data_IF_177307355533
#
_entry.id   IF_177307355533
#
_cell.length_a   1.000
_cell.length_b   1.000
_cell.length_c   1.000
_cell.angle_alpha   90.00
_cell.angle_beta   90.00
_cell.angle_gamma   90.00
#
_symmetry.space_group_name_H-M   'P 1'
#
loop_
_entity.id
_entity.type
_entity.pdbx_description
1 polymer ?
#
# COMPACT_ATOMS: atom_id res chain seq x y z
N UNK A 1 -7.03 8.53 -7.57
CA UNK A 1 -5.94 8.16 -7.63
C UNK A 1 -5.72 8.12 -6.18
N UNK A 2 -5.87 9.17 -4.90
CA UNK A 2 -5.24 9.00 -3.68
C UNK A 2 -5.43 7.91 -3.29
N UNK A 3 -6.13 6.57 -3.44
CA UNK A 3 -6.44 5.63 -2.45
C UNK A 3 -5.21 4.43 -3.38
N UNK A 4 -4.89 4.55 -4.55
CA UNK A 4 -3.43 3.61 -5.12
C UNK A 4 -2.10 4.49 -3.96
N UNK A 5 -2.33 5.63 -3.73
CA UNK A 5 -0.86 6.75 -3.13
C UNK A 5 -1.25 6.13 -1.57
N UNK A 6 -1.97 5.91 -1.47
CA UNK A 6 -2.17 5.55 0.29
C UNK A 6 -1.63 4.29 0.39
N UNK A 7 -1.98 3.15 -0.48
CA UNK A 7 -2.07 1.99 -0.49
C UNK A 7 -0.35 1.41 -0.29
N UNK A 8 0.05 2.33 -1.33
CA UNK A 8 1.20 2.40 -2.10
C UNK A 8 2.81 3.41 -0.53
N UNK A 9 2.12 3.74 -0.24
CA UNK A 9 2.47 4.41 1.08
C UNK A 9 2.53 3.22 1.89
N UNK A 10 1.68 2.91 2.59
CA UNK A 10 1.63 1.70 3.35
C UNK A 10 2.70 0.41 3.46
N UNK A 11 2.30 0.20 1.95
CA UNK A 11 3.33 -0.86 1.38
C UNK A 11 4.63 -0.75 1.74
N UNK A 12 5.14 0.35 1.13
CA UNK A 12 6.65 1.33 1.58
C UNK A 12 6.83 1.43 3.00
N UNK A 13 6.15 1.29 4.01
CA UNK A 13 6.16 1.14 5.85
C UNK A 13 6.25 -0.35 5.98
N UNK A 14 5.23 -0.86 5.33
CA UNK A 14 5.22 -2.26 5.46
C UNK A 14 6.33 -3.30 5.03
N UNK A 15 7.28 -2.80 3.70
CA UNK A 15 8.38 -3.10 3.82
C UNK A 15 9.78 -2.76 4.79
N UNK A 16 10.02 -1.79 4.77
CA UNK A 16 10.64 -1.33 5.90
C UNK A 16 10.56 -1.91 7.30
N UNK A 17 9.53 -2.41 7.94
CA UNK A 17 8.82 -2.94 9.01
C UNK A 17 9.12 -4.51 8.99
N UNK A 18 9.83 -5.20 7.90
CA UNK A 18 9.11 -6.64 7.57
C UNK A 18 8.21 -7.38 7.32
N UNK A 19 7.00 -6.12 7.08
CA UNK A 19 5.49 -7.23 7.06
C UNK A 19 5.67 -7.52 5.98
N UNK A 20 5.81 -8.02 5.55
CA UNK A 20 5.96 -9.39 4.25
C UNK A 20 4.58 -9.96 4.12
N UNK A 21 3.70 -9.82 5.31
CA UNK A 21 2.40 -10.68 4.62
C UNK A 21 1.16 -9.26 4.26
N UNK A 22 1.27 -8.51 5.04
CA UNK A 22 0.76 -6.88 4.01
C UNK A 22 1.46 -6.65 2.88
N UNK A 23 2.51 -6.29 2.88
CA UNK A 23 3.01 -6.52 1.12
C UNK A 23 2.55 -7.71 0.40
N UNK A 24 2.48 -8.40 0.63
CA UNK A 24 1.44 -9.48 -0.38
C UNK A 24 0.21 -9.26 -0.49
N UNK A 25 -0.42 -9.01 0.62
CA UNK A 25 -1.96 -8.62 0.37
C UNK A 25 -2.38 -7.72 -0.03
N UNK A 26 -1.45 -6.47 0.56
CA UNK A 26 -1.66 -5.13 -0.51
C UNK A 26 -1.62 -5.29 -2.08
N UNK A 27 -0.47 -6.36 -2.47
CA UNK A 27 -0.40 -6.43 -4.21
C UNK A 27 -1.34 -7.45 -4.62
N UNK A 28 -2.08 -8.41 -3.96
CA UNK A 28 -2.62 -9.08 -4.80
C UNK A 28 -3.96 -8.65 -4.79
N UNK A 29 -4.22 -7.43 -4.07
CA UNK A 29 -6.11 -6.99 -3.86
C UNK A 29 -5.55 -5.65 -4.87
N UNK A 30 -4.64 -5.03 -5.05
CA UNK A 30 -4.44 -4.24 -6.25
C UNK A 30 -4.41 -4.67 -7.49
N UNK A 31 -3.56 -6.17 -7.77
CA UNK A 31 -3.51 -6.61 -9.46
C UNK A 31 -4.81 -7.02 -8.94
N UNK A 32 -5.97 -7.57 -9.02
CA UNK A 32 -7.15 -7.75 -8.33
C UNK A 32 -8.10 -6.88 -8.94
N UNK A 33 -8.16 -5.68 -8.17
CA UNK A 33 -8.97 -4.58 -8.19
C UNK A 33 -8.44 -3.81 -9.00
N UNK A 34 -7.91 -3.42 -9.36
CA UNK A 34 -7.40 -2.06 -10.64
C UNK A 34 -7.49 -2.39 -12.02
N UNK A 35 -8.08 -1.55 -12.37
CA UNK A 35 -7.67 -1.98 -14.26
C UNK A 35 -6.47 -2.43 -14.67
N UNK A 36 -6.18 -3.02 -15.83
CA UNK A 36 -4.92 -3.20 -16.64
C UNK A 36 -4.35 -2.06 -17.17
N UNK A 37 -3.91 -1.07 -16.07
CA UNK A 37 -3.55 0.30 -17.07
C UNK A 37 -1.95 0.23 -16.61
N UNK A 38 -1.15 0.49 -16.99
CA UNK A 38 0.55 0.86 -16.44
C UNK A 38 0.52 1.46 -15.35
N UNK A 39 -0.28 3.09 -15.89
CA UNK A 39 0.11 4.11 -14.75
C UNK A 39 -0.20 4.01 -13.35
N UNK A 40 -1.37 2.88 -13.29
CA UNK A 40 -1.75 2.83 -12.29
C UNK A 40 -0.73 1.66 -10.86
N UNK A 41 -0.23 0.84 -11.83
CA UNK A 41 0.87 0.21 -11.21
C UNK A 41 2.09 0.96 -10.59
N UNK A 42 2.36 2.19 -12.09
CA UNK A 42 3.43 2.64 -11.72
C UNK A 42 3.36 3.86 -10.54
N UNK A 43 2.16 4.42 -10.54
CA UNK A 43 1.89 5.46 -9.32
C UNK A 43 1.51 4.29 -7.95
N UNK A 44 1.46 3.13 -7.65
CA UNK A 44 1.66 2.56 -6.65
C UNK A 44 2.88 2.01 -6.48
N UNK A 45 4.08 1.53 -7.42
CA UNK A 45 5.33 1.60 -7.14
C UNK A 45 5.97 2.59 -6.72
N UNK A 46 6.09 3.91 -7.66
CA UNK A 46 6.40 4.91 -6.73
C UNK A 46 6.42 5.69 -5.21
N UNK A 47 5.01 5.59 -5.03
CA UNK A 47 4.45 5.62 -3.17
C UNK A 47 5.15 4.92 -2.61
N UNK A 48 5.09 3.36 -2.53
CA UNK A 48 5.83 2.57 -1.89
C UNK A 48 7.70 3.35 -1.85
N UNK A 49 8.16 3.35 -3.07
CA UNK A 49 10.19 3.53 -2.42
C UNK A 49 9.73 4.83 -2.32
N UNK A 50 8.87 5.45 -2.69
CA UNK A 50 8.74 7.27 -2.09
C UNK A 50 8.74 7.14 -0.08
N UNK A 51 7.77 6.02 0.01
CA UNK A 51 7.56 6.06 1.36
C UNK A 51 8.89 5.31 2.25
N UNK A 52 8.79 4.10 1.47
CA UNK A 52 10.14 3.46 2.12
C UNK A 52 10.95 3.79 2.30
N UNK A 53 11.88 5.25 1.68
CA UNK A 53 13.05 5.95 1.85
C UNK A 53 12.99 7.46 2.91
N UNK A 54 11.40 7.38 2.87
CA UNK A 54 11.34 8.76 3.78
C UNK A 54 10.99 7.57 5.15
N UNK A 55 10.56 6.71 5.29
CA UNK A 55 10.86 5.94 6.66
C UNK A 55 12.33 5.66 7.52
N UNK A 56 13.07 5.57 5.80
CA UNK A 56 14.68 4.93 6.29
C UNK A 56 15.19 6.66 6.99
N UNK A 57 14.91 7.83 6.03
CA UNK A 57 15.34 9.06 6.33
C UNK A 57 15.19 9.54 7.53
N UNK A 58 13.75 9.49 8.03
CA UNK A 58 13.19 10.31 9.26
C UNK A 58 13.28 9.39 10.89
N UNK A 59 14.06 8.32 10.87
CA UNK A 59 14.05 7.00 12.00
C UNK A 59 13.01 7.03 12.16
N UNK A 60 11.82 6.87 11.26
CA UNK A 60 10.71 6.28 12.40
C UNK A 60 10.19 5.19 12.63
N UNK A 61 9.37 4.87 13.96
CA UNK A 61 9.56 3.68 14.71
C UNK A 61 8.26 3.08 13.94
N UNK A 62 8.30 1.90 13.75
CA UNK A 62 7.49 0.58 13.44
C UNK A 62 5.99 0.49 13.55
N UNK A 63 5.12 1.05 12.98
CA UNK A 63 4.01 0.56 13.89
C UNK A 63 3.51 -0.74 14.44
N UNK A 64 2.70 -0.77 15.18
CA UNK A 64 2.38 -2.31 15.76
C UNK A 64 1.62 -2.93 14.81
N UNK A 65 1.67 -4.16 14.69
CA UNK A 65 1.09 -5.27 13.87
C UNK A 65 -0.11 -4.51 13.63
N UNK A 66 -0.84 -4.83 14.32
CA UNK A 66 -2.53 -4.88 14.66
C UNK A 66 -2.78 -3.26 13.83
N UNK A 67 -1.99 -2.30 14.40
CA UNK A 67 -2.34 -1.00 13.72
C UNK A 67 -2.00 -1.13 12.35
N UNK A 68 -1.28 -1.43 11.48
CA UNK A 68 -0.80 -1.46 10.28
C UNK A 68 -1.97 -2.55 9.70
N UNK A 69 -2.08 -3.57 10.10
CA UNK A 69 -3.30 -4.18 9.63
C UNK A 69 -4.94 -3.72 9.33
N UNK A 70 -4.99 -2.77 10.65
CA UNK A 70 -6.44 -1.71 10.39
C UNK A 70 -6.24 -0.62 9.37
N UNK A 71 -4.84 -0.18 9.29
CA UNK A 71 -4.57 0.66 8.42
C UNK A 71 -4.75 0.06 6.72
N UNK A 72 -4.23 -0.95 6.50
CA UNK A 72 -4.21 -1.48 5.25
C UNK A 72 -5.54 -1.91 4.93
N UNK A 73 -6.18 -2.37 6.15
CA UNK A 73 -7.79 -2.78 5.53
C UNK A 73 -8.87 -1.58 5.25
N UNK A 74 -8.64 -0.31 5.88
CA UNK A 74 -9.28 0.48 5.70
C UNK A 74 -9.00 0.91 3.84
N UNK A 75 -7.80 1.09 3.79
CA UNK A 75 -7.11 1.28 2.25
C UNK A 75 -7.56 0.26 1.42
N UNK A 76 -7.42 -1.01 1.72
CA UNK A 76 -8.01 -1.89 0.74
C UNK A 76 -9.98 -1.50 0.78
N UNK A 77 -10.29 -1.64 1.26
CA UNK A 77 -11.71 -1.27 1.37
C UNK A 77 -12.51 -0.01 0.63
N UNK A 78 -11.52 1.42 0.64
CA UNK A 78 -10.98 2.16 -0.12
C UNK A 78 -10.81 2.07 -1.18
N UNK A 79 -10.25 1.19 -1.64
CA UNK A 79 -9.13 1.17 -3.10
C UNK A 79 -10.82 0.20 -3.87
N UNK A 80 -11.29 -0.79 -3.00
CA UNK A 80 -12.23 -2.04 -3.78
C UNK A 80 -13.91 -1.02 -3.84
N UNK A 81 -13.79 0.14 -3.12
CA UNK A 81 -15.00 0.91 -3.40
C UNK A 81 -14.80 1.66 -4.17
N UNK A 82 -13.63 2.45 -4.54
CA UNK A 82 -13.68 3.11 -5.89
C UNK A 82 -13.54 2.54 -7.13
N UNK A 83 -12.74 1.48 -7.08
CA UNK A 83 -13.04 -0.21 -8.72
C UNK A 83 -13.71 -0.89 -8.47
N UNK A 84 -14.85 -1.36 -7.84
CA UNK A 84 -15.86 -1.93 -7.87
C UNK A 84 -15.58 -3.15 -8.96
N UNK A 85 -15.79 -4.87 -8.51
CA UNK A 85 -15.29 -5.70 -9.25
C UNK A 85 -16.36 -5.40 -10.29
N UNK A 86 -16.22 -5.54 -11.87
CA UNK A 86 -17.11 -5.84 -12.96
C UNK A 86 -18.01 -7.25 -12.71
#
# INVERSE_FOLDING_TARGET
>A
MAAISTLGRLNGIALHCKALAETQRMKRVLVATLPKRRQLGELFDYETNRSFMAFIEQDEACPSPHSLTLQVDEALERLQSLYPAK
#
